data_IF_011587165913
#
_entry.id   IF_011587165913
#
_cell.length_a   1.000
_cell.length_b   1.000
_cell.length_c   1.000
_cell.angle_alpha   90.00
_cell.angle_beta   90.00
_cell.angle_gamma   90.00
#
_symmetry.space_group_name_H-M   'P 1'
#
loop_
_entity.id
_entity.type
_entity.pdbx_description
1 polymer ?
#
# COMPACT_ATOMS: atom_id res chain seq x y z
N UNK A 1 15.42 -1.41 -1.89
CA UNK A 1 14.07 -1.87 -1.58
C UNK A 1 13.96 -2.84 -1.03
N UNK A 2 13.10 -2.85 0.41
CA UNK A 2 13.14 -4.32 1.09
C UNK A 2 11.74 -5.12 0.64
N UNK A 3 12.29 -6.52 -0.37
CA UNK A 3 12.08 -7.26 -1.14
C UNK A 3 10.81 -8.13 -0.34
N UNK A 4 11.23 -8.10 0.99
CA UNK A 4 9.80 -8.70 2.05
C UNK A 4 8.91 -7.91 2.56
N UNK A 5 9.25 -6.86 2.74
CA UNK A 5 7.76 -5.51 2.63
C UNK A 5 7.21 -5.63 1.57
N UNK A 6 8.16 -5.21 0.39
CA UNK A 6 7.14 -5.26 -0.54
C UNK A 6 6.23 -6.54 -0.69
N UNK A 7 6.73 -7.39 -0.85
CA UNK A 7 5.44 -8.82 -0.85
C UNK A 7 4.60 -8.80 -0.16
N UNK A 8 4.94 -8.64 1.27
CA UNK A 8 3.53 -8.52 2.22
C UNK A 8 2.78 -6.98 1.78
N UNK A 9 3.15 -6.20 1.15
CA UNK A 9 2.38 -5.05 0.42
C UNK A 9 1.51 -5.43 -0.24
N UNK A 10 2.11 -6.02 -1.61
CA UNK A 10 1.36 -6.32 -2.58
C UNK A 10 0.40 -7.23 -2.13
N UNK A 11 0.52 -8.24 -1.08
CA UNK A 11 -0.64 -9.50 -0.89
C UNK A 11 -1.52 -8.82 -0.41
N UNK A 12 -1.13 -7.45 0.46
CA UNK A 12 -2.81 -6.79 1.10
C UNK A 12 -3.20 -5.86 0.41
N UNK A 13 -2.62 -5.17 -0.65
CA UNK A 13 -3.01 -4.75 -1.56
C UNK A 13 -4.59 -5.42 -2.67
N UNK A 14 -3.57 -6.50 -3.05
CA UNK A 14 -3.91 -8.06 -4.06
C UNK A 14 -5.96 -7.53 -3.20
N UNK A 15 -5.81 -8.07 -1.88
CA UNK A 15 -6.85 -8.87 -0.92
C UNK A 15 -7.55 -7.64 -0.72
N UNK A 16 -7.32 -6.29 -0.17
CA UNK A 16 -7.65 -4.74 0.25
C UNK A 16 -8.49 -4.12 -1.29
N UNK A 17 -8.11 -4.50 -2.61
CA UNK A 17 -8.53 -4.00 -3.57
C UNK A 17 -8.72 -5.14 -4.74
N UNK A 18 -9.25 -5.96 -4.30
CA UNK A 18 -9.28 -7.71 -4.96
C UNK A 18 -8.92 -7.31 -6.49
N UNK A 19 -7.66 -7.19 -6.69
CA UNK A 19 -6.91 -7.25 -7.69
C UNK A 19 -6.66 -8.36 -8.41
N UNK A 20 -7.27 -8.58 -9.53
CA UNK A 20 -7.23 -9.56 -10.38
C UNK A 20 -6.00 -9.89 -10.81
N UNK A 21 -5.22 -9.47 -11.36
CA UNK A 21 -3.76 -9.68 -12.39
C UNK A 21 -2.64 -8.61 -11.44
N UNK A 22 -2.01 -9.71 -10.36
CA UNK A 22 -0.73 -8.93 -9.92
C UNK A 22 0.27 -8.11 -10.51
N UNK A 23 0.51 -8.36 -11.45
CA UNK A 23 0.97 -7.62 -12.46
C UNK A 23 0.96 -6.51 -12.63
N UNK A 24 -0.11 -5.69 -12.52
CA UNK A 24 -0.21 -4.50 -12.03
C UNK A 24 0.38 -3.53 -11.00
N UNK A 25 0.61 -4.37 -10.26
CA UNK A 25 1.48 -3.82 -8.72
C UNK A 25 2.91 -3.64 -9.14
N UNK A 26 3.06 -2.36 -9.15
CA UNK A 26 4.52 -2.25 -9.43
C UNK A 26 4.57 -1.14 -8.57
N UNK A 27 5.90 -0.75 -8.32
CA UNK A 27 6.35 0.32 -7.91
C UNK A 27 5.65 2.08 -7.85
N UNK A 28 5.28 1.75 -9.55
CA UNK A 28 5.25 3.05 -9.95
C UNK A 28 3.21 3.13 -9.90
N UNK A 29 2.76 2.09 -9.55
CA UNK A 29 1.80 2.00 -10.05
C UNK A 29 1.06 2.94 -8.78
N UNK A 30 -0.44 3.87 -9.78
CA UNK A 30 -1.15 4.47 -8.80
C UNK A 30 -2.12 4.07 -8.57
N UNK A 31 -2.48 4.30 -7.00
CA UNK A 31 -3.60 3.27 -6.38
C UNK A 31 -4.86 3.97 -6.77
N UNK A 32 -4.90 5.33 -7.36
CA UNK A 32 -6.54 5.74 -7.93
C UNK A 32 -6.39 5.12 -9.09
N UNK A 33 -5.26 5.49 -10.35
CA UNK A 33 -5.24 6.07 -11.82
C UNK A 33 -5.28 4.27 -12.55
N UNK A 34 -4.37 3.90 -11.61
CA UNK A 34 -3.78 2.09 -11.77
C UNK A 34 -4.45 1.29 -11.27
N UNK A 35 -4.89 1.08 -10.23
CA UNK A 35 -5.36 0.18 -9.04
C UNK A 35 -6.87 0.29 -8.64
N UNK A 36 -7.20 1.44 -9.71
CA UNK A 36 -8.90 2.07 -9.08
C UNK A 36 -9.61 1.97 -7.86
N UNK A 37 -8.89 2.05 -6.60
CA UNK A 37 -8.93 2.59 -5.77
C UNK A 37 -9.84 3.64 -5.35
N UNK A 38 -10.77 3.83 -4.83
CA UNK A 38 -11.00 4.93 -4.19
C UNK A 38 -10.65 5.38 -2.76
N UNK A 39 -11.51 6.23 -2.51
CA UNK A 39 -11.04 7.06 -1.01
C UNK A 39 -11.25 5.73 0.14
N UNK A 40 -12.34 5.04 0.38
CA UNK A 40 -12.86 4.43 0.73
C UNK A 40 -12.00 2.97 1.02
N UNK A 41 -11.48 3.00 -0.14
CA UNK A 41 -10.52 1.60 -0.29
C UNK A 41 -8.70 1.76 0.29
N UNK A 42 -8.60 3.28 -0.13
CA UNK A 42 -7.33 3.70 0.34
C UNK A 42 -7.11 4.00 2.03
N UNK A 43 -7.89 4.29 2.67
CA UNK A 43 -8.46 4.04 3.99
C UNK A 43 -8.41 2.33 4.74
N UNK A 44 -9.27 1.49 4.10
CA UNK A 44 -8.92 0.18 4.14
C UNK A 44 -8.14 -0.52 3.87
N UNK A 45 -7.33 -0.43 3.17
CA UNK A 45 -5.95 -0.34 3.25
C UNK A 45 -4.66 0.29 3.78
N UNK A 46 -4.95 1.10 4.13
CA UNK A 46 -3.93 1.66 5.50
C UNK A 46 -4.39 1.16 6.68
N UNK A 47 -5.68 0.90 6.79
CA UNK A 47 -5.71 0.33 8.41
C UNK A 47 -5.20 -1.30 7.90
N UNK A 48 -4.95 -2.40 7.51
CA UNK A 48 -4.94 -3.14 7.25
C UNK A 48 -3.10 -3.01 7.30
N UNK A 49 -2.91 -2.41 6.04
CA UNK A 49 -1.49 -2.39 6.60
C UNK A 49 -0.75 -1.85 8.20
N UNK A 50 -0.96 -0.90 8.59
CA UNK A 50 -1.18 -0.83 9.73
C UNK A 50 -1.04 -1.90 11.04
N UNK A 51 -2.56 -2.56 10.50
CA UNK A 51 -2.97 -4.07 11.89
C UNK A 51 -1.21 -5.02 11.33
N UNK A 52 -1.51 -5.62 9.93
CA UNK A 52 -0.94 -6.90 9.47
C UNK A 52 1.16 -6.13 10.08
N UNK A 53 1.92 -5.51 9.72
CA UNK A 53 2.88 -5.21 10.16
C UNK A 53 3.01 -4.32 11.08
N UNK A 54 1.98 -4.37 12.09
CA UNK A 54 2.26 -3.74 13.48
C UNK A 54 2.65 -2.12 13.14
N UNK A 55 2.50 -1.23 12.62
CA UNK A 55 3.55 -0.16 12.69
C UNK A 55 1.68 1.26 12.57
N UNK A 56 2.38 2.19 12.78
CA UNK A 56 1.20 3.25 12.61
C UNK A 56 1.27 3.98 11.40
N UNK A 57 0.37 4.83 10.91
CA UNK A 57 0.67 5.42 9.46
C UNK A 57 -0.40 6.90 9.76
N UNK A 58 0.18 7.67 10.28
CA UNK A 58 -0.20 8.77 10.45
C UNK A 58 -1.33 9.59 9.30
N UNK A 59 -2.49 10.13 9.17
CA UNK A 59 -3.90 10.38 8.09
C UNK A 59 -2.63 11.36 7.15
N UNK A 60 -1.77 12.28 7.94
CA UNK A 60 -1.43 13.20 6.85
C UNK A 60 -0.37 12.07 5.61
N UNK A 61 0.28 11.76 6.64
CA UNK A 61 1.11 11.13 5.77
C UNK A 61 0.46 9.94 4.36
N UNK A 62 -1.08 9.53 4.98
CA UNK A 62 -1.20 8.31 4.08
C UNK A 62 -2.22 8.68 2.62
N UNK A 63 -2.44 10.45 2.65
CA UNK A 63 -3.29 11.30 2.15
C UNK A 63 -1.80 11.48 1.04
N UNK A 64 -0.75 11.38 1.49
CA UNK A 64 0.10 11.62 0.56
C UNK A 64 0.99 10.72 -0.35
N UNK A 65 0.26 9.33 -0.24
CA UNK A 65 0.49 8.32 -1.15
C UNK A 65 -0.36 7.97 -2.31
N UNK A 66 0.64 8.61 -3.30
CA UNK A 66 -0.18 8.35 -4.76
C UNK A 66 0.52 7.14 -5.58
N UNK A 67 1.38 6.45 -5.08
CA UNK A 67 1.83 5.17 -5.74
C UNK A 67 2.10 3.87 -5.12
N UNK A 68 2.35 3.14 -5.15
CA UNK A 68 2.79 1.94 -4.13
C UNK A 68 3.99 2.06 -3.65
N UNK A 69 4.74 2.88 -4.75
CA UNK A 69 6.10 3.07 -3.91
C UNK A 69 6.07 3.61 -2.21
N UNK A 70 5.57 4.80 -2.35
CA UNK A 70 4.89 5.88 -2.23
C UNK A 70 4.59 5.55 -0.39
N UNK A 71 4.07 4.46 -0.96
CA UNK A 71 3.43 3.60 0.77
C UNK A 71 4.56 2.25 1.04
N UNK A 72 5.74 2.19 0.22
CA UNK A 72 6.52 0.92 0.55
C UNK A 72 7.82 1.73 1.26
N UNK A 73 8.10 3.24 0.61
CA UNK A 73 8.82 3.79 1.11
C UNK A 73 8.68 4.30 2.89
N UNK A 74 7.15 4.85 2.78
CA UNK A 74 6.71 5.01 4.35
C UNK A 74 7.08 3.33 5.21
N UNK A 75 6.54 2.32 4.65
CA UNK A 75 6.60 1.42 5.64
C UNK A 75 8.12 0.83 6.05
N UNK A 76 9.19 0.97 5.27
CA UNK A 76 10.41 0.67 5.29
C UNK A 76 11.04 1.59 6.21
N UNK A 77 10.81 2.73 6.26
CA UNK A 77 11.15 3.94 7.00
C UNK A 77 10.43 3.41 8.84
N UNK A 78 9.59 2.87 8.93
CA UNK A 78 8.75 2.30 10.17
C UNK A 78 9.73 1.38 10.50
N UNK A 79 9.84 0.14 9.89
CA UNK A 79 10.31 -1.22 9.97
C UNK A 79 11.71 -1.36 9.73
N UNK A 80 12.54 -1.49 11.04
CA UNK A 80 14.02 -1.69 10.77
C UNK A 80 14.69 -3.15 10.72
#
# INVERSE_FOLDING_TARGET
>A
MNEKLYEQLKAIIIDKLEIDDPSKITPEARFREDLNADSLDTYELVYAIEEQLNITIPQERATEFEKVGDALAFIESQVK
#
